data_IF_597025856873
#
_entry.id   IF_597025856873
#
_cell.length_a   1.000
_cell.length_b   1.000
_cell.length_c   1.000
_cell.angle_alpha   90.00
_cell.angle_beta   90.00
_cell.angle_gamma   90.00
#
_symmetry.space_group_name_H-M   'P 1'
#
loop_
_entity.id
_entity.type
_entity.pdbx_description
1 polymer ?
#
# COMPACT_ATOMS: atom_id res chain seq x y z
N UNK A 1 38.39 38.87 -48.28
CA UNK A 1 38.12 37.36 -47.81
C UNK A 1 38.92 38.04 -46.07
N UNK A 2 37.59 38.67 -45.51
CA UNK A 2 37.70 39.17 -44.01
C UNK A 2 36.67 38.68 -43.38
N UNK A 3 37.02 37.24 -42.97
CA UNK A 3 36.27 36.60 -41.97
C UNK A 3 35.22 37.31 -40.48
N UNK A 4 34.42 37.76 -40.14
CA UNK A 4 33.79 38.08 -38.83
C UNK A 4 33.71 37.01 -38.12
N UNK A 5 34.76 36.93 -37.33
CA UNK A 5 33.99 35.59 -36.30
C UNK A 5 32.88 36.45 -35.33
N UNK A 6 31.79 36.03 -35.68
CA UNK A 6 30.73 36.25 -34.67
C UNK A 6 30.71 34.98 -33.53
N UNK A 7 31.06 36.46 -32.49
CA UNK A 7 31.67 35.30 -31.04
C UNK A 7 30.27 35.52 -30.39
N UNK A 8 29.67 34.20 -30.18
CA UNK A 8 28.31 34.28 -29.56
C UNK A 8 28.06 35.08 -28.01
N UNK A 9 27.20 35.47 -27.84
CA UNK A 9 27.32 36.02 -26.29
C UNK A 9 26.85 35.36 -25.36
N UNK A 10 27.55 35.66 -24.22
CA UNK A 10 27.42 34.73 -22.83
C UNK A 10 26.20 34.33 -22.67
N UNK A 11 25.54 33.41 -23.07
CA UNK A 11 23.97 33.02 -22.05
C UNK A 11 23.61 34.08 -20.85
N UNK A 12 23.21 34.34 -21.04
CA UNK A 12 22.39 35.38 -19.33
C UNK A 12 21.98 34.23 -18.32
N UNK A 13 22.62 33.94 -16.76
CA UNK A 13 22.11 33.53 -16.29
C UNK A 13 20.75 33.17 -15.52
N UNK A 14 20.63 32.15 -15.29
CA UNK A 14 18.86 31.69 -15.32
C UNK A 14 18.80 33.02 -14.12
N UNK A 15 17.47 33.48 -13.80
CA UNK A 15 17.05 33.97 -12.83
C UNK A 15 16.78 33.10 -11.95
N UNK A 16 16.52 33.57 -10.57
CA UNK A 16 16.45 33.01 -8.94
C UNK A 16 14.99 32.56 -9.46
N UNK A 17 14.74 30.98 -8.72
CA UNK A 17 13.67 30.54 -8.03
C UNK A 17 13.13 31.15 -7.07
N UNK A 18 11.84 31.73 -7.32
CA UNK A 18 10.84 32.09 -6.34
C UNK A 18 10.16 31.12 -5.45
N UNK A 19 10.99 30.61 -4.78
CA UNK A 19 10.23 29.96 -3.63
C UNK A 19 9.27 30.10 -3.09
N UNK A 20 7.80 29.71 -2.76
CA UNK A 20 6.46 30.20 -2.14
C UNK A 20 6.32 28.51 -1.42
N UNK A 21 5.74 28.83 -0.46
CA UNK A 21 4.82 27.85 0.90
C UNK A 21 3.99 27.04 0.05
N UNK A 22 3.47 26.48 -0.08
CA UNK A 22 2.54 25.47 -0.70
C UNK A 22 1.55 24.44 0.50
N UNK A 23 2.47 24.00 0.43
CA UNK A 23 1.71 22.80 1.64
C UNK A 23 1.90 22.37 2.50
N UNK A 24 1.45 21.35 3.70
CA UNK A 24 2.12 20.68 4.66
C UNK A 24 0.94 19.92 5.67
N UNK A 25 1.74 18.78 5.55
CA UNK A 25 1.71 17.36 6.09
C UNK A 25 2.40 17.38 7.71
N UNK A 26 1.19 16.59 8.59
CA UNK A 26 1.40 16.23 9.39
C UNK A 26 1.74 17.25 10.50
N UNK A 27 0.69 18.22 10.47
CA UNK A 27 0.64 19.57 11.55
C UNK A 27 0.24 18.73 12.99
N UNK A 28 1.23 19.47 14.02
CA UNK A 28 1.02 18.78 15.36
C UNK A 28 0.87 19.78 16.36
N UNK A 29 0.10 19.44 17.45
CA UNK A 29 -0.33 19.87 18.34
C UNK A 29 0.71 20.47 19.23
N UNK A 30 0.70 22.02 19.50
CA UNK A 30 1.84 22.78 20.24
C UNK A 30 2.38 21.98 21.52
N UNK A 31 3.51 21.44 21.63
CA UNK A 31 4.24 20.61 23.18
C UNK A 31 3.94 19.10 22.65
N UNK A 32 3.61 18.44 21.61
CA UNK A 32 3.91 17.31 21.62
C UNK A 32 5.53 17.17 20.66
N UNK A 33 6.01 15.69 21.61
CA UNK A 33 7.12 15.97 20.73
C UNK A 33 7.23 14.97 19.44
N UNK A 34 8.30 14.93 18.65
CA UNK A 34 8.27 14.19 17.33
C UNK A 34 8.55 13.08 18.11
N UNK A 35 7.56 11.72 17.18
CA UNK A 35 8.08 10.72 17.56
C UNK A 35 9.13 9.89 16.29
N UNK A 36 10.65 9.47 16.81
CA UNK A 36 11.09 8.54 16.56
C UNK A 36 11.03 8.15 14.77
N UNK A 37 9.95 7.10 14.81
CA UNK A 37 9.31 6.27 14.01
C UNK A 37 8.28 7.36 12.76
N UNK A 38 8.00 8.43 12.94
CA UNK A 38 7.23 9.16 12.48
C UNK A 38 8.00 10.47 11.70
N UNK A 39 9.61 10.39 11.77
CA UNK A 39 10.48 11.28 10.95
C UNK A 39 10.49 10.27 9.57
N UNK A 40 10.28 11.62 8.43
CA UNK A 40 10.45 11.16 6.87
C UNK A 40 12.32 10.69 6.98
N UNK A 41 11.95 9.27 6.44
CA UNK A 41 13.62 9.26 5.96
C UNK A 41 14.07 8.73 4.86
N UNK A 42 12.51 8.68 3.72
CA UNK A 42 12.93 8.92 2.36
C UNK A 42 11.57 9.40 1.51
N UNK A 43 12.38 10.40 0.71
CA UNK A 43 10.82 10.55 -0.16
C UNK A 43 11.19 10.87 -1.54
N UNK A 44 10.53 10.35 -2.93
CA UNK A 44 10.65 10.29 -3.96
C UNK A 44 9.09 10.41 -4.77
N UNK A 45 9.01 11.22 -5.56
CA UNK A 45 8.22 11.93 -7.18
C UNK A 45 8.45 10.16 -7.83
N UNK A 46 6.75 10.26 -8.72
CA UNK A 46 7.52 9.23 -9.50
C UNK A 46 7.76 9.94 -10.62
N UNK A 47 7.79 9.21 -11.80
CA UNK A 47 8.36 10.01 -13.28
C UNK A 47 7.02 10.93 -13.73
N UNK A 48 6.10 10.86 -13.88
CA UNK A 48 5.34 11.89 -14.05
C UNK A 48 5.03 12.89 -12.52
N UNK A 49 5.26 12.95 -11.73
CA UNK A 49 5.26 14.10 -10.56
C UNK A 49 3.86 13.90 -10.63
N UNK A 50 3.00 12.98 -10.86
CA UNK A 50 1.32 12.92 -10.07
C UNK A 50 1.41 12.25 -9.07
N UNK A 51 2.56 11.06 -8.49
CA UNK A 51 2.08 10.46 -7.59
C UNK A 51 3.92 11.33 -6.34
N UNK A 52 3.52 11.11 -5.35
CA UNK A 52 4.82 10.89 -4.15
C UNK A 52 4.98 9.87 -3.04
N UNK A 53 5.80 9.53 -3.32
CA UNK A 53 5.48 8.71 -1.77
C UNK A 53 6.72 8.84 -0.70
N UNK A 54 6.34 8.60 0.33
CA UNK A 54 7.37 8.92 1.51
C UNK A 54 7.44 7.96 2.27
N UNK A 55 8.75 7.62 2.88
CA UNK A 55 8.96 6.54 3.82
C UNK A 55 9.57 7.19 5.58
N UNK A 56 9.28 6.37 6.13
CA UNK A 56 9.39 6.88 7.67
C UNK A 56 10.58 5.88 8.48
N UNK A 57 11.28 6.00 9.57
CA UNK A 57 11.91 5.15 10.34
C UNK A 57 11.01 4.33 11.00
N UNK A 58 10.05 4.43 10.84
CA UNK A 58 8.90 2.88 11.21
C UNK A 58 8.65 2.19 10.21
N UNK A 59 9.27 2.49 9.09
CA UNK A 59 9.10 1.37 7.91
C UNK A 59 7.64 1.53 7.13
N UNK A 60 7.30 2.78 7.32
CA UNK A 60 5.71 2.57 7.04
C UNK A 60 5.87 3.47 5.58
N UNK A 61 5.07 3.06 4.40
CA UNK A 61 5.12 3.37 3.20
C UNK A 61 3.90 4.48 3.20
N UNK A 62 4.02 5.55 3.19
CA UNK A 62 2.77 6.57 2.64
C UNK A 62 2.55 7.48 1.18
N UNK A 63 1.57 7.22 1.01
CA UNK A 63 1.86 7.29 -0.96
C UNK A 63 0.24 8.59 -0.96
N UNK A 64 0.84 10.05 -2.13
CA UNK A 64 -0.42 11.22 -2.25
C UNK A 64 -0.19 10.96 -3.72
N UNK A 65 -0.86 11.86 -3.79
CA UNK A 65 -1.61 12.00 -5.49
C UNK A 65 -1.43 13.27 -5.53
N UNK A 66 -1.24 13.74 -6.71
CA UNK A 66 -1.70 15.34 -7.15
C UNK A 66 -3.30 15.15 -7.27
N UNK A 67 -3.49 16.42 -7.06
CA UNK A 67 -4.98 16.67 -7.01
C UNK A 67 -5.16 17.80 -8.37
N UNK A 68 -4.47 18.46 -8.91
CA UNK A 68 -4.75 19.36 -9.93
C UNK A 68 -5.41 18.82 -11.42
N UNK A 69 -4.54 17.64 -11.58
CA UNK A 69 -4.99 17.29 -12.68
C UNK A 69 -6.13 16.66 -13.11
N UNK A 70 -7.18 16.31 -11.94
CA UNK A 70 -8.64 16.12 -11.79
C UNK A 70 -9.69 17.44 -12.28
N UNK A 71 -9.12 18.67 -11.91
CA UNK A 71 -9.65 19.93 -12.26
C UNK A 71 -9.53 20.02 -13.93
N UNK A 72 -8.61 20.02 -14.76
CA UNK A 72 -8.30 20.46 -15.75
C UNK A 72 -9.07 19.59 -16.79
N UNK A 73 -10.33 19.10 -16.51
CA UNK A 73 -10.98 18.35 -17.05
C UNK A 73 -12.56 19.14 -17.68
N UNK A 74 -12.56 20.18 -16.99
CA UNK A 74 -13.90 21.34 -16.89
C UNK A 74 -13.94 21.85 -18.43
N UNK A 75 -14.99 21.93 -19.12
CA UNK A 75 -15.51 22.98 -19.68
C UNK A 75 -14.79 23.46 -21.16
N UNK A 76 -14.46 23.07 -22.49
CA UNK A 76 -13.95 24.12 -23.43
C UNK A 76 -14.90 25.55 -23.08
N UNK A 77 -16.04 26.02 -22.57
CA UNK A 77 -15.88 26.94 -21.90
C UNK A 77 -15.10 27.98 -21.21
N UNK A 78 -13.96 27.37 -19.88
CA UNK A 78 -13.44 27.96 -19.18
C UNK A 78 -11.48 28.01 -20.13
N UNK A 79 -11.50 27.20 -20.88
CA UNK A 79 -10.14 27.68 -21.65
C UNK A 79 -9.77 29.10 -22.09
N UNK A 80 -10.85 29.68 -22.79
CA UNK A 80 -11.21 31.05 -23.26
C UNK A 80 -11.08 32.19 -22.21
N UNK A 81 -10.96 32.41 -21.03
CA UNK A 81 -10.63 33.21 -20.24
C UNK A 81 -10.15 33.36 -19.83
N UNK A 82 -8.68 32.29 -19.19
CA UNK A 82 -7.84 32.82 -18.73
C UNK A 82 -6.37 32.62 -19.58
N UNK A 83 -6.48 34.09 -20.13
CA UNK A 83 -5.16 34.84 -19.84
C UNK A 83 -3.98 35.09 -19.06
N UNK A 84 -4.05 34.06 -18.09
CA UNK A 84 -3.46 33.96 -16.94
C UNK A 84 -3.05 32.57 -16.99
N UNK A 85 -1.41 32.08 -16.43
CA UNK A 85 -0.76 31.09 -16.21
C UNK A 85 -1.82 30.44 -15.61
N UNK A 86 -2.15 29.00 -15.18
CA UNK A 86 -2.80 28.55 -14.34
C UNK A 86 -2.24 27.89 -12.95
N UNK A 87 -2.44 29.37 -12.00
CA UNK A 87 -2.02 30.07 -10.71
C UNK A 87 -1.94 28.74 -9.58
N UNK A 88 -2.11 27.93 -9.45
CA UNK A 88 -2.10 27.34 -8.75
C UNK A 88 -1.30 26.03 -8.82
N UNK A 89 -0.14 26.44 -7.32
CA UNK A 89 0.52 25.05 -7.22
C UNK A 89 -0.21 23.88 -7.13
N UNK A 90 1.17 23.05 -7.12
CA UNK A 90 0.41 21.64 -7.28
C UNK A 90 0.08 21.29 -6.13
N UNK A 91 -1.06 20.24 -5.46
CA UNK A 91 -1.65 19.98 -4.11
C UNK A 91 -1.60 18.93 -4.39
N UNK A 92 -1.13 18.04 -3.23
CA UNK A 92 -0.81 16.61 -2.81
C UNK A 92 -1.84 16.33 -1.95
N UNK A 93 -2.69 14.91 -1.89
CA UNK A 93 -3.77 14.33 -1.16
C UNK A 93 -3.30 12.98 -1.10
N UNK A 94 -3.70 12.65 -0.04
CA UNK A 94 -3.38 11.40 0.94
C UNK A 94 -3.78 10.40 0.39
N UNK A 95 -3.29 9.31 -0.64
CA UNK A 95 -4.15 8.07 -1.27
C UNK A 95 -3.65 6.73 -0.05
N UNK A 96 -2.78 6.50 0.41
CA UNK A 96 -2.71 5.23 0.97
C UNK A 96 -1.41 4.65 1.64
N UNK A 97 -1.28 4.32 3.12
CA UNK A 97 -0.20 3.88 3.59
C UNK A 97 -0.35 2.36 3.47
N UNK A 98 1.13 2.07 4.29
CA UNK A 98 1.38 0.37 4.77
C UNK A 98 2.41 0.36 5.33
N UNK A 99 2.89 -0.77 6.02
CA UNK A 99 4.16 -1.22 6.44
C UNK A 99 4.36 -1.84 5.77
N UNK A 100 5.75 -1.10 5.11
CA UNK A 100 6.75 -1.69 4.40
C UNK A 100 7.58 -2.78 4.72
N UNK A 101 8.36 -2.36 6.58
CA UNK A 101 9.48 -3.12 6.89
C UNK A 101 8.88 -3.06 8.41
N UNK A 102 9.44 -4.31 9.43
CA UNK A 102 9.31 -4.28 10.54
C UNK A 102 10.47 -4.40 11.14
N UNK A 103 10.75 -4.12 12.48
CA UNK A 103 11.74 -4.84 13.67
C UNK A 103 12.38 -5.96 13.27
N UNK A 104 13.42 -5.92 13.06
CA UNK A 104 14.14 -7.55 12.82
C UNK A 104 14.86 -7.86 13.51
N UNK A 105 15.76 -8.98 14.44
CA UNK A 105 16.81 -9.17 14.92
C UNK A 105 17.20 -10.14 14.43
N UNK A 106 18.71 -10.29 14.01
CA UNK A 106 19.53 -11.47 13.22
C UNK A 106 20.04 -12.24 14.95
N UNK A 107 20.24 -13.09 15.41
CA UNK A 107 20.52 -13.70 16.54
C UNK A 107 21.84 -14.15 15.88
N UNK A 108 22.05 -14.86 14.61
CA UNK A 108 23.33 -15.48 14.56
C UNK A 108 24.45 -14.46 14.54
N UNK A 109 24.11 -13.31 13.84
CA UNK A 109 25.22 -11.85 13.83
C UNK A 109 24.80 -10.71 14.91
N UNK A 110 24.02 -11.21 15.91
CA UNK A 110 23.49 -10.42 17.12
C UNK A 110 23.46 -8.43 16.26
N UNK A 111 22.81 -8.73 15.83
CA UNK A 111 22.43 -7.16 14.79
C UNK A 111 21.12 -7.00 14.72
N UNK A 112 20.66 -5.55 15.28
CA UNK A 112 19.11 -5.42 15.67
C UNK A 112 19.32 -4.56 14.06
N UNK A 113 18.14 -5.18 13.69
CA UNK A 113 17.81 -4.60 11.99
C UNK A 113 16.64 -3.87 11.79
N UNK A 114 17.09 -2.38 12.13
CA UNK A 114 16.05 -1.17 11.83
C UNK A 114 14.25 -1.52 10.43
N UNK A 115 13.80 -1.02 11.07
CA UNK A 115 12.42 -0.73 10.22
C UNK A 115 12.69 0.26 9.06
N UNK A 116 13.59 1.04 9.84
CA UNK A 116 13.93 2.40 9.05
C UNK A 116 13.49 2.19 7.45
N UNK A 117 13.11 3.24 6.39
CA UNK A 117 12.55 2.96 5.24
C UNK A 117 14.47 3.82 4.60
N UNK A 118 15.09 2.81 3.97
CA UNK A 118 16.55 3.95 3.51
C UNK A 118 16.21 4.69 2.22
N UNK A 119 15.45 3.82 1.41
CA UNK A 119 15.40 4.46 -0.17
C UNK A 119 13.84 3.89 -0.49
N UNK A 120 13.33 4.73 -1.09
CA UNK A 120 12.29 4.36 -1.99
C UNK A 120 12.40 4.33 -3.28
N UNK A 121 11.88 3.42 -4.87
CA UNK A 121 11.76 3.56 -5.96
C UNK A 121 10.98 3.33 -6.91
N UNK A 122 10.16 4.21 -7.32
CA UNK A 122 9.18 4.31 -8.22
C UNK A 122 9.32 3.28 -9.53
N UNK A 123 8.21 2.48 -9.87
CA UNK A 123 8.44 1.90 -10.91
C UNK A 123 7.28 1.99 -11.84
N UNK A 124 7.73 1.76 -13.21
CA UNK A 124 6.56 1.70 -14.05
C UNK A 124 5.33 1.37 -13.70
N UNK A 125 4.15 2.36 -13.53
CA UNK A 125 2.57 1.89 -13.40
C UNK A 125 2.32 1.16 -14.70
N UNK A 126 1.64 -0.13 -14.33
CA UNK A 126 0.62 -1.16 -15.52
C UNK A 126 -0.54 -1.50 -14.78
N UNK A 127 -0.94 -1.51 -15.94
CA UNK A 127 -2.66 -2.08 -15.59
C UNK A 127 -3.49 -1.09 -14.51
N UNK A 128 -3.30 -0.31 -13.86
CA UNK A 128 -4.18 0.88 -12.92
C UNK A 128 -3.34 0.66 -11.78
N UNK A 129 -1.91 -0.31 -11.45
CA UNK A 129 -1.42 -0.50 -10.48
C UNK A 129 0.06 0.19 -9.94
N UNK A 130 0.41 1.10 -9.30
CA UNK A 130 1.05 1.81 -8.79
C UNK A 130 2.74 0.49 -8.66
N UNK A 131 3.41 0.74 -8.75
CA UNK A 131 4.50 -0.22 -8.33
C UNK A 131 5.84 0.98 -7.80
N UNK A 132 6.18 -0.18 -6.67
CA UNK A 132 7.57 0.75 -6.20
C UNK A 132 8.24 -0.34 -4.97
N UNK A 133 9.84 0.06 -5.10
CA UNK A 133 10.55 -0.60 -4.45
C UNK A 133 11.17 0.51 -2.66
N UNK A 134 10.84 -0.39 -2.04
CA UNK A 134 11.39 -0.13 -0.70
C UNK A 134 12.28 -0.71 -0.11
N UNK A 135 13.66 0.06 0.62
CA UNK A 135 14.45 -0.60 1.33
C UNK A 135 15.03 -0.70 2.08
N UNK A 136 15.37 -1.11 3.52
CA UNK A 136 15.90 -1.10 4.58
C UNK A 136 17.82 -1.84 4.61
N UNK A 137 18.14 -1.98 5.58
CA UNK A 137 19.69 -2.41 5.34
C UNK A 137 19.81 -3.88 5.11
N UNK A 138 18.36 -4.64 5.09
CA UNK A 138 18.85 -6.22 5.38
C UNK A 138 18.18 -6.52 3.74
N UNK A 139 17.14 -5.92 3.38
CA UNK A 139 16.02 -6.63 2.78
C UNK A 139 15.52 -5.42 1.78
N UNK A 140 14.66 -5.35 0.60
CA UNK A 140 14.37 -5.02 -0.64
C UNK A 140 12.82 -5.22 -1.09
N UNK A 141 12.19 -4.74 -0.79
CA UNK A 141 10.73 -5.34 -0.92
C UNK A 141 9.90 -4.19 -2.28
N UNK A 142 9.41 -5.50 -3.11
CA UNK A 142 8.59 -4.52 -4.48
C UNK A 142 7.40 -4.54 -4.25
N UNK A 143 6.57 -3.64 -4.28
CA UNK A 143 5.34 -3.52 -3.96
C UNK A 143 4.35 -3.43 -5.00
N UNK A 144 3.82 -3.65 -5.15
CA UNK A 144 2.28 -3.73 -6.01
C UNK A 144 0.85 -2.92 -4.75
N UNK A 145 0.73 -1.40 -5.47
CA UNK A 145 -0.55 -0.97 -5.20
C UNK A 145 -1.55 -1.06 -6.05
N UNK A 146 -2.84 -1.39 -5.50
CA UNK A 146 -4.23 -1.18 -6.60
C UNK A 146 -4.73 -1.42 -6.12
N UNK A 147 -6.20 -0.70 -6.62
CA UNK A 147 -7.20 -0.61 -6.26
C UNK A 147 -7.93 -2.17 -6.27
N UNK A 148 -8.79 -2.75 -5.21
CA UNK A 148 -9.54 -3.80 -5.20
C UNK A 148 -10.84 -3.14 -4.95
N UNK A 149 -12.09 -4.25 -5.80
CA UNK A 149 -13.35 -4.15 -5.09
C UNK A 149 -13.29 -5.35 -4.34
N UNK A 150 -13.68 -4.89 -3.09
CA UNK A 150 -14.11 -5.52 -2.05
C UNK A 150 -15.66 -5.81 -1.79
N UNK A 151 -16.20 -6.75 -2.07
CA UNK A 151 -17.35 -7.57 -2.05
C UNK A 151 -18.24 -7.35 -0.22
N UNK A 152 -18.85 -6.46 0.21
CA UNK A 152 -19.13 -6.96 1.40
C UNK A 152 -20.13 -8.23 1.40
N UNK A 153 -20.15 -8.91 2.33
CA UNK A 153 -21.45 -10.53 2.21
C UNK A 153 -22.28 -9.74 3.87
N UNK A 154 -23.54 -9.96 3.81
CA UNK A 154 -24.29 -9.59 4.99
C UNK A 154 -24.92 -11.03 5.17
N UNK A 155 -25.82 -11.16 5.98
CA UNK A 155 -26.61 -12.03 6.50
C UNK A 155 -26.34 -13.58 6.64
N UNK A 156 -24.67 -13.55 7.45
CA UNK A 156 -24.09 -14.90 8.14
C UNK A 156 -25.61 -15.48 8.84
N UNK A 157 -25.52 -16.70 9.30
CA UNK A 157 -26.34 -17.91 10.03
C UNK A 157 -25.84 -17.36 11.71
N UNK A 158 -25.39 -16.14 12.08
CA UNK A 158 -24.83 -16.25 13.40
C UNK A 158 -25.89 -14.98 14.04
N UNK A 159 -26.36 -15.56 14.87
CA UNK A 159 -26.92 -14.58 15.61
C UNK A 159 -26.53 -14.20 16.69
N UNK A 160 -26.02 -12.67 17.51
CA UNK A 160 -25.48 -12.46 18.01
C UNK A 160 -26.04 -13.32 19.71
N UNK A 161 -24.87 -13.99 20.16
CA UNK A 161 -25.24 -14.50 21.62
C UNK A 161 -25.65 -13.01 22.25
N UNK A 162 -26.98 -12.98 22.80
CA UNK A 162 -28.09 -13.03 23.55
C UNK A 162 -26.97 -12.86 24.80
N UNK A 163 -26.13 -11.78 25.61
CA UNK A 163 -25.80 -12.19 27.05
C UNK A 163 -26.74 -11.93 27.75
N UNK A 164 -27.59 -13.08 28.16
CA UNK A 164 -28.21 -12.64 29.18
C UNK A 164 -27.94 -12.14 30.33
N UNK A 165 -27.47 -11.31 30.93
CA UNK A 165 -27.15 -10.11 31.95
C UNK A 165 -27.55 -11.23 33.01
N UNK A 166 -26.92 -12.28 34.04
CA UNK A 166 -26.42 -11.85 35.48
C UNK A 166 -25.63 -13.16 35.61
N UNK A 167 -24.58 -12.42 36.64
CA UNK A 167 -23.88 -13.44 37.32
C UNK A 167 -22.09 -12.85 36.99
N UNK A 168 -21.33 -12.29 37.96
CA UNK A 168 -19.83 -12.33 38.16
C UNK A 168 -19.11 -13.68 37.68
N UNK A 169 -18.28 -14.07 38.33
CA UNK A 169 -16.86 -13.86 38.24
C UNK A 169 -15.53 -14.31 37.31
N UNK A 170 -14.89 -13.64 36.72
CA UNK A 170 -13.04 -14.17 37.23
C UNK A 170 -13.27 -14.31 35.09
N UNK A 171 -11.82 -13.49 35.14
CA UNK A 171 -11.15 -13.26 34.19
C UNK A 171 -10.18 -14.96 33.46
N UNK A 172 -10.18 -15.18 32.18
CA UNK A 172 -8.94 -15.47 32.03
C UNK A 172 -9.04 -15.95 30.70
N UNK A 173 -8.10 -15.52 29.43
CA UNK A 173 -7.24 -16.31 28.20
C UNK A 173 -7.98 -16.20 27.11
N UNK A 174 -7.37 -15.51 26.43
CA UNK A 174 -7.58 -15.82 24.71
C UNK A 174 -6.20 -17.13 25.42
N UNK A 175 -6.33 -18.74 24.61
CA UNK A 175 -5.90 -19.13 23.46
C UNK A 175 -6.13 -20.12 22.69
N UNK A 176 -5.85 -20.30 21.67
CA UNK A 176 -6.05 -20.89 20.56
C UNK A 176 -5.57 -22.77 20.73
N UNK A 177 -6.87 -23.12 20.11
CA UNK A 177 -6.60 -24.55 19.30
C UNK A 177 -7.25 -24.74 18.16
N UNK A 178 -6.71 -24.73 17.45
CA UNK A 178 -6.38 -25.28 16.36
C UNK A 178 -6.24 -27.15 16.83
N UNK A 179 -6.93 -28.21 15.60
CA UNK A 179 -6.49 -29.32 15.81
C UNK A 179 -7.21 -30.40 16.23
N UNK A 180 -8.23 -31.39 15.58
CA UNK A 180 -7.83 -32.91 15.01
C UNK A 180 -8.61 -33.20 13.94
N UNK A 181 -8.43 -34.04 13.05
CA UNK A 181 -7.53 -34.82 12.70
C UNK A 181 -8.41 -35.87 13.00
N UNK A 182 -8.28 -36.95 11.90
CA UNK A 182 -8.92 -38.33 11.51
C UNK A 182 -9.92 -38.48 11.00
N UNK A 183 -10.93 -39.68 9.95
CA UNK A 183 -10.47 -40.38 9.67
C UNK A 183 -11.02 -40.58 8.55
N UNK A 184 -10.21 -41.65 7.32
CA UNK A 184 -10.58 -41.88 5.83
C UNK A 184 -10.83 -42.59 5.40
N UNK A 185 -11.67 -43.47 4.91
CA UNK A 185 -11.86 -44.47 4.19
C UNK A 185 -12.17 -45.97 4.59
N UNK A 186 -13.54 -46.48 4.32
CA UNK A 186 -13.34 -47.90 4.16
C UNK A 186 -14.75 -48.65 4.84
N UNK A 187 -15.38 -49.02 3.43
CA UNK A 187 -15.62 -49.55 2.59
C UNK A 187 -17.05 -50.26 2.30
N UNK A 188 -17.56 -51.37 1.18
CA UNK A 188 -18.78 -51.02 0.37
C UNK A 188 -19.57 -52.07 1.20
N UNK A 189 -21.16 -51.95 1.33
CA UNK A 189 -22.00 -53.18 0.73
C UNK A 189 -23.08 -52.43 0.00
N UNK A 190 -23.47 -53.26 -1.10
CA UNK A 190 -24.59 -52.72 -1.74
C UNK A 190 -26.43 -53.53 -0.94
N UNK A 191 -27.47 -52.85 -0.98
CA UNK A 191 -28.45 -53.40 -1.24
C UNK A 191 -29.67 -52.61 -1.52
N UNK A 192 -30.30 -52.20 -2.79
CA UNK A 192 -31.75 -51.74 -3.22
C UNK A 192 -32.53 -52.71 -2.83
N UNK A 193 -33.69 -51.78 -2.33
CA UNK A 193 -35.02 -52.23 -2.38
C UNK A 193 -36.29 -51.19 -1.48
N UNK A 194 -37.06 -50.91 -1.83
CA UNK A 194 -38.37 -50.09 -1.63
C UNK A 194 -38.61 -49.65 -0.28
N UNK A 195 -39.27 -48.11 -0.89
CA UNK A 195 -40.36 -47.35 -0.27
C UNK A 195 -40.70 -47.85 1.17
N UNK A 196 -40.28 -46.94 2.41
CA UNK A 196 -41.32 -46.57 3.50
C UNK A 196 -41.30 -45.19 3.82
N UNK A 197 -42.45 -44.67 3.58
CA UNK A 197 -42.51 -43.35 4.43
C UNK A 197 -42.48 -43.53 5.04
N UNK A 198 -41.93 -42.61 6.27
CA UNK A 198 -42.28 -42.39 7.72
C UNK A 198 -42.14 -40.90 7.63
N UNK A 199 -42.84 -40.20 7.81
CA UNK A 199 -43.26 -38.98 8.59
C UNK A 199 -42.51 -38.29 9.47
N UNK A 200 -41.47 -37.50 9.04
CA UNK A 200 -40.54 -36.74 10.19
C UNK A 200 -41.70 -35.10 10.01
N UNK A 201 -42.61 -34.72 10.97
CA UNK A 201 -42.59 -33.85 12.19
C UNK A 201 -41.75 -32.86 11.54
N UNK A 202 -42.13 -31.92 11.10
CA UNK A 202 -41.79 -30.53 10.75
C UNK A 202 -41.29 -30.48 12.28
N UNK A 203 -39.35 -30.31 12.45
CA UNK A 203 -38.90 -29.75 13.43
C UNK A 203 -37.77 -28.88 11.80
N UNK A 204 -38.20 -27.59 12.91
CA UNK A 204 -37.86 -26.29 11.77
C UNK A 204 -36.65 -26.45 11.21
N UNK A 205 -35.94 -26.79 9.98
CA UNK A 205 -34.47 -26.00 9.42
C UNK A 205 -34.84 -24.99 10.04
N UNK A 206 -34.12 -24.35 10.47
CA UNK A 206 -33.71 -22.83 10.99
C UNK A 206 -33.10 -22.30 9.82
N UNK A 207 -34.18 -21.35 9.21
CA UNK A 207 -34.38 -20.83 7.72
C UNK A 207 -32.29 -20.72 7.28
N UNK A 208 -31.39 -21.01 6.68
CA UNK A 208 -30.54 -20.63 6.69
C UNK A 208 -30.72 -19.49 5.31
N UNK A 209 -29.93 -18.34 5.58
CA UNK A 209 -29.96 -17.40 4.98
C UNK A 209 -28.48 -17.25 4.21
N UNK A 210 -29.02 -17.18 3.08
CA UNK A 210 -27.72 -17.41 2.06
C UNK A 210 -27.23 -15.91 1.85
N UNK A 211 -25.64 -15.78 1.99
CA UNK A 211 -24.67 -14.57 2.34
C UNK A 211 -25.03 -13.91 1.18
N UNK A 212 -25.70 -12.70 1.69
CA UNK A 212 -26.21 -11.65 -0.08
C UNK A 212 -24.53 -10.37 -0.10
N UNK A 213 -24.54 -10.25 -1.27
CA UNK A 213 -23.53 -9.21 -1.38
C UNK A 213 -24.53 -7.71 -1.54
N UNK A 214 -23.80 -7.31 -0.51
CA UNK A 214 -24.90 -5.46 -0.22
C UNK A 214 -23.88 -4.24 -1.05
N UNK A 215 -22.71 -4.56 -0.84
CA UNK A 215 -22.35 -3.74 -0.95
C UNK A 215 -21.08 -4.10 -1.78
N UNK A 216 -20.49 -3.18 -3.32
CA UNK A 216 -19.26 -3.13 -3.58
C UNK A 216 -18.30 -1.67 -3.48
N UNK A 217 -17.65 -1.72 -2.08
CA UNK A 217 -16.61 -0.93 -1.45
C UNK A 217 -14.96 -0.90 -2.18
N UNK A 218 -14.99 0.30 -2.86
CA UNK A 218 -13.35 0.05 -3.60
C UNK A 218 -12.44 0.74 -2.19
N UNK A 219 -11.26 -0.75 -2.18
CA UNK A 219 -10.08 -0.38 -1.38
C UNK A 219 -8.87 -0.86 -1.98
N UNK A 220 -7.51 0.28 -1.51
CA UNK A 220 -6.48 0.54 -2.31
C UNK A 220 -5.48 -0.83 -1.03
N UNK A 221 -5.10 -1.62 -1.92
CA UNK A 221 -4.13 -3.17 -1.11
C UNK A 221 -3.01 -3.00 -1.70
N UNK A 222 -2.19 -2.39 -0.95
CA UNK A 222 -0.46 -2.45 -1.15
C UNK A 222 -0.44 -3.97 -0.76
N UNK A 223 0.52 -5.07 -1.76
CA UNK A 223 1.10 -6.17 -1.44
C UNK A 223 2.10 -5.85 -1.92
N UNK A 224 3.22 -6.60 -1.32
CA UNK A 224 4.62 -7.08 -1.22
C UNK A 224 4.70 -8.55 -2.32
N UNK A 225 4.96 -8.13 -3.53
CA UNK A 225 5.28 -9.17 -4.53
C UNK A 225 6.51 -10.07 -4.50
N UNK A 226 7.59 -9.52 -4.21
CA UNK A 226 8.72 -9.79 -3.81
C UNK A 226 9.85 -9.22 -2.99
N UNK A 227 10.65 -10.16 -2.40
CA UNK A 227 11.75 -9.75 -1.40
C UNK A 227 12.69 -10.24 -1.56
N UNK A 228 13.62 -9.66 -2.08
CA UNK A 228 14.67 -9.76 -2.14
C UNK A 228 15.80 -9.70 -1.18
N UNK A 229 15.82 -10.96 -0.55
CA UNK A 229 16.97 -10.76 1.03
C UNK A 229 18.43 -10.50 0.43
N UNK A 230 19.62 -10.64 1.76
CA UNK A 230 20.69 -10.06 1.75
C UNK A 230 21.37 -8.95 1.03
N UNK A 231 20.58 -7.82 1.11
CA UNK A 231 20.48 -6.79 0.66
C UNK A 231 22.25 -5.67 1.34
N UNK A 232 22.00 -6.35 2.43
CA UNK A 232 23.08 -6.27 3.23
C UNK A 232 24.74 -6.98 2.72
N UNK A 233 24.51 -8.01 1.98
CA UNK A 233 25.37 -7.97 1.04
C UNK A 233 26.10 -7.11 0.07
N UNK A 234 25.43 -6.18 0.08
CA UNK A 234 25.39 -4.88 -0.99
C UNK A 234 25.75 -3.85 -0.06
N UNK A 235 26.99 -3.03 -0.97
CA UNK A 235 26.90 -1.67 -0.50
C UNK A 235 25.85 -0.87 -1.52
N UNK A 236 24.44 -0.77 -1.56
CA UNK A 236 23.43 -0.50 -2.35
C UNK A 236 22.96 1.87 -2.46
N UNK A 237 24.28 1.97 -2.91
CA UNK A 237 24.01 3.39 -3.20
C UNK A 237 22.77 3.93 -3.80
N UNK A 238 22.18 3.50 -4.79
CA UNK A 238 21.02 3.65 -6.10
C UNK A 238 20.76 2.11 -6.35
N UNK A 239 19.15 2.76 -6.61
CA UNK A 239 18.41 1.41 -7.29
C UNK A 239 17.36 2.00 -8.57
N UNK A 240 17.48 1.61 -9.38
CA UNK A 240 16.92 1.77 -10.84
C UNK A 240 15.94 1.17 -11.54
N UNK A 241 15.13 1.11 -12.48
CA UNK A 241 14.19 0.36 -13.35
C UNK A 241 15.06 0.23 -15.08
N UNK A 242 14.61 -0.70 -15.46
CA UNK A 242 15.00 -0.90 -16.26
C UNK A 242 13.49 -0.56 -17.53
N UNK A 243 13.90 -0.51 -18.51
CA UNK A 243 13.10 -0.14 -19.73
C UNK A 243 12.12 -1.30 -20.31
N UNK A 244 11.92 -2.33 -19.61
CA UNK A 244 11.10 -3.45 -20.00
C UNK A 244 9.73 -3.91 -18.36
N UNK A 245 10.35 -3.17 -17.58
CA UNK A 245 9.36 -3.46 -16.36
C UNK A 245 9.98 -4.77 -15.75
N UNK A 246 10.96 -5.69 -16.01
CA UNK A 246 12.20 -6.22 -15.35
C UNK A 246 13.16 -5.28 -14.53
N UNK A 247 13.01 -5.85 -12.79
CA UNK A 247 13.88 -4.67 -12.24
C UNK A 247 15.30 -5.50 -11.91
N UNK A 248 16.29 -4.47 -12.47
CA UNK A 248 17.81 -4.67 -12.56
C UNK A 248 18.57 -3.93 -11.46
N UNK A 249 18.65 -4.67 -10.02
CA UNK A 249 19.59 -3.47 -9.34
C UNK A 249 21.14 -3.33 -9.95
N UNK A 250 21.15 -1.93 -10.36
CA UNK A 250 22.75 -1.33 -10.42
C UNK A 250 23.12 -1.00 -8.92
N UNK A 251 24.05 -2.13 -8.26
CA UNK A 251 24.62 -1.62 -7.56
C UNK A 251 25.97 -1.26 -8.22
N UNK A 252 25.99 -0.08 -7.72
CA UNK A 252 27.47 1.08 -8.18
C UNK A 252 28.47 0.47 -7.71
N UNK A 253 29.16 -0.51 -7.02
CA UNK A 253 30.60 -0.39 -6.56
C UNK A 253 31.52 0.47 -6.99
N UNK A 254 31.82 1.25 -6.25
CA UNK A 254 32.90 2.69 -6.33
C UNK A 254 34.58 1.14 -6.14
#
# INVERSE_FOLDING_TARGET
MTGGDVTAAPASPPSPLDWKFSQVFGERTAGEEVQEVDIISAIEFDKSGDHLATGDRGGRVVLFERTDTKEHGGSRKEIEKTDYPSSRHPEFRYKTEFQSHEPEFDYLKSLEIEEKINKIRWCQTANGALFLLSTNDKTIKFWKVQEKKIKKIADLNMDPIKAVGNGSIASSSISSINSLSHTGNGEYTDKSYTSLNKDFSSGAIQSLRLPVVTSTETSLVARCRRVYAHAHDYHINSISNNRFGYLFFFMLWS
#
